data_IF_669302397506
#
_entry.id   IF_669302397506
#
_cell.length_a   1.000
_cell.length_b   1.000
_cell.length_c   1.000
_cell.angle_alpha   90.00
_cell.angle_beta   90.00
_cell.angle_gamma   90.00
#
_symmetry.space_group_name_H-M   'P 1'
#
loop_
_entity.id
_entity.type
_entity.pdbx_description
1 polymer ?
#
# COMPACT_ATOMS: atom_id res chain seq x y z
N UNK A 1 -15.93 -5.61 -5.95
CA UNK A 1 -14.97 -5.06 -6.34
C UNK A 1 -14.34 -3.83 -4.60
N UNK A 2 -13.36 -4.48 -3.69
CA UNK A 2 -13.75 -3.96 -2.48
C UNK A 2 -12.31 -2.67 -2.71
N UNK A 3 -11.27 -2.87 -3.32
CA UNK A 3 -10.00 -2.37 -3.11
C UNK A 3 -10.49 -0.98 -4.25
N UNK A 4 -10.14 -0.11 -3.95
CA UNK A 4 -10.01 1.52 -3.58
C UNK A 4 -9.01 2.54 -4.43
N UNK A 5 -9.23 3.93 -4.80
CA UNK A 5 -8.09 4.34 -5.07
C UNK A 5 -8.48 5.67 -3.71
N UNK A 6 -7.89 5.94 -2.97
CA UNK A 6 -7.77 7.14 -1.68
C UNK A 6 -7.02 7.95 -2.64
N UNK A 7 -7.85 9.48 -2.56
CA UNK A 7 -7.17 10.73 -2.94
C UNK A 7 -6.87 11.26 -1.32
N UNK A 8 -5.95 12.13 -2.11
CA UNK A 8 -5.26 13.12 -0.42
C UNK A 8 -4.22 14.06 -0.83
N UNK A 9 -3.96 14.80 0.19
CA UNK A 9 -2.97 15.92 0.12
C UNK A 9 -1.98 15.60 1.28
N UNK A 10 -0.55 15.72 1.03
CA UNK A 10 0.29 15.73 1.94
C UNK A 10 0.67 16.99 1.40
N UNK A 11 1.84 17.37 2.96
CA UNK A 11 2.23 18.75 3.37
C UNK A 11 3.50 18.37 3.63
N UNK A 12 4.46 18.80 3.32
CA UNK A 12 5.69 18.66 3.95
C UNK A 12 6.21 20.52 4.54
N UNK A 13 6.28 20.21 6.22
CA UNK A 13 6.48 21.88 6.45
C UNK A 13 7.72 21.66 7.48
N UNK A 14 8.52 22.48 7.25
CA UNK A 14 9.94 22.92 7.25
C UNK A 14 9.55 24.40 7.68
N UNK A 15 10.48 24.42 9.22
CA UNK A 15 10.33 25.50 10.06
C UNK A 15 11.74 26.43 10.37
N UNK A 16 12.68 25.50 9.90
CA UNK A 16 14.00 26.00 10.22
C UNK A 16 15.13 25.31 9.35
N UNK A 17 15.95 25.60 8.93
CA UNK A 17 16.91 27.49 9.03
C UNK A 17 15.69 28.62 8.59
N UNK A 18 15.61 28.23 6.97
CA UNK A 18 13.91 28.77 6.32
C UNK A 18 13.03 28.04 6.82
N UNK A 19 11.98 29.01 6.35
CA UNK A 19 10.81 28.31 6.21
C UNK A 19 10.68 28.04 4.77
N UNK A 20 10.11 26.40 4.80
CA UNK A 20 9.94 25.80 3.61
C UNK A 20 8.49 24.79 3.82
N UNK A 21 7.72 24.87 2.84
CA UNK A 21 6.17 24.33 2.91
C UNK A 21 5.81 24.24 1.38
N UNK A 22 5.93 22.29 1.64
CA UNK A 22 5.29 21.79 -0.23
C UNK A 22 4.25 21.20 0.51
N UNK A 23 2.86 21.78 -0.83
CA UNK A 23 1.63 21.09 -0.82
C UNK A 23 1.27 20.40 -2.04
N UNK A 24 1.08 19.12 -2.08
CA UNK A 24 0.80 18.40 -3.27
C UNK A 24 -0.29 17.10 -3.14
N UNK A 25 -0.97 17.08 -3.90
CA UNK A 25 -1.86 15.70 -4.33
C UNK A 25 -1.43 14.32 -4.42
N UNK A 26 -1.47 13.67 -3.58
CA UNK A 26 -1.17 12.33 -3.91
C UNK A 26 -2.54 11.34 -3.72
N UNK A 27 -2.43 10.26 -3.75
CA UNK A 27 -3.22 8.90 -4.28
C UNK A 27 -2.66 7.39 -3.49
N UNK A 28 -3.40 6.84 -2.97
CA UNK A 28 -3.02 5.75 -2.55
C UNK A 28 -3.99 4.56 -2.79
N UNK A 29 -3.31 2.93 -2.99
CA UNK A 29 -3.68 2.56 -3.11
C UNK A 29 -4.49 1.45 -1.95
N UNK A 30 -6.03 1.47 -2.02
CA UNK A 30 -6.33 0.35 -0.51
C UNK A 30 -7.17 -1.14 -1.37
N UNK A 31 -6.21 -2.36 -1.39
CA UNK A 31 -6.15 -2.78 -2.07
C UNK A 31 -6.64 -4.42 -0.80
N UNK A 32 -7.37 -5.25 -1.15
CA UNK A 32 -7.94 -6.42 -0.37
C UNK A 32 -7.31 -7.31 -0.93
N UNK A 33 -6.51 -7.84 0.09
CA UNK A 33 -5.06 -8.92 -0.41
C UNK A 33 -6.16 -9.91 -1.48
N UNK A 34 -7.14 -10.65 -0.63
CA UNK A 34 -7.87 -11.40 -1.16
C UNK A 34 -8.35 -11.21 -2.96
N UNK A 35 -8.02 -10.17 -3.26
CA UNK A 35 -8.99 -9.84 -4.87
C UNK A 35 -7.35 -9.20 -5.15
N UNK A 36 -6.68 -9.23 -5.03
CA UNK A 36 -5.18 -9.31 -6.20
C UNK A 36 -5.04 -10.06 -7.54
N UNK A 37 -5.58 -11.48 -7.29
CA UNK A 37 -5.41 -12.30 -8.41
C UNK A 37 -6.73 -12.10 -9.54
N UNK A 38 -6.88 -11.10 -8.77
CA UNK A 38 -8.65 -10.96 -9.88
C UNK A 38 -8.46 -9.77 -10.36
N UNK A 39 -7.36 -8.87 -9.44
CA UNK A 39 -7.32 -7.46 -10.78
C UNK A 39 -6.44 -7.88 -11.67
N UNK A 40 -7.77 -7.06 -12.91
CA UNK A 40 -7.40 -7.12 -14.08
C UNK A 40 -7.43 -5.81 -14.73
N UNK A 41 -6.49 -4.58 -14.30
CA UNK A 41 -6.63 -3.52 -14.84
C UNK A 41 -5.39 -2.78 -15.95
N UNK A 42 -5.91 -2.78 -16.92
CA UNK A 42 -4.65 -2.10 -17.99
C UNK A 42 -3.99 -1.28 -17.57
N UNK A 43 -3.71 -0.39 -16.75
CA UNK A 43 -2.72 0.38 -15.84
C UNK A 43 -1.81 -0.26 -14.70
N UNK A 44 -2.81 -1.36 -13.83
CA UNK A 44 -1.75 -1.61 -12.63
C UNK A 44 -1.50 -3.57 -12.80
N UNK A 45 -0.02 -3.44 -12.95
CA UNK A 45 0.43 -5.02 -12.60
C UNK A 45 0.96 -4.98 -11.06
N UNK A 46 -0.41 -6.27 -11.44
CA UNK A 46 0.18 -6.99 -10.02
C UNK A 46 1.57 -7.81 -10.09
N UNK A 47 2.17 -7.88 -9.08
CA UNK A 47 3.84 -8.87 -9.39
C UNK A 47 4.32 -8.59 -10.80
N UNK A 48 3.82 -7.90 -11.45
CA UNK A 48 4.27 -7.50 -12.78
C UNK A 48 4.53 -6.19 -13.09
N UNK A 49 4.59 -5.84 -14.72
CA UNK A 49 4.83 -4.34 -14.88
C UNK A 49 3.78 -3.67 -15.43
N UNK A 50 3.67 -2.31 -15.29
CA UNK A 50 2.54 -1.41 -15.25
C UNK A 50 3.18 0.12 -15.49
N UNK A 51 1.78 0.93 -15.68
CA UNK A 51 2.42 2.35 -15.04
C UNK A 51 2.10 2.63 -13.87
N UNK A 52 0.97 1.87 -13.35
CA UNK A 52 1.28 1.72 -11.90
C UNK A 52 1.94 -0.14 -11.59
N UNK A 53 1.96 0.10 -10.14
CA UNK A 53 2.71 -1.72 -9.82
C UNK A 53 2.25 -2.00 -8.42
N UNK A 54 1.80 -3.29 -8.13
CA UNK A 54 1.93 -3.37 -7.20
C UNK A 54 3.08 -5.22 -7.12
N UNK A 55 3.91 -5.30 -5.51
CA UNK A 55 4.78 -6.35 -5.62
C UNK A 55 4.71 -6.23 -4.03
N UNK A 56 4.23 -7.39 -3.73
CA UNK A 56 3.91 -8.16 -2.15
C UNK A 56 5.37 -8.08 -1.84
N UNK A 57 6.75 -8.04 -2.26
CA UNK A 57 7.78 -8.02 -2.03
C UNK A 57 8.02 -6.54 -1.23
N UNK A 58 7.73 -5.44 -1.65
CA UNK A 58 7.70 -3.69 -0.97
C UNK A 58 7.20 -4.02 0.26
N UNK A 59 6.64 -5.02 0.76
CA UNK A 59 5.94 -4.65 2.05
C UNK A 59 6.20 -5.56 2.70
N UNK A 60 5.68 -5.82 4.33
CA UNK A 60 5.81 -6.32 5.33
C UNK A 60 7.24 -7.28 5.43
N UNK A 61 7.17 -8.25 5.65
CA UNK A 61 8.40 -8.56 6.40
C UNK A 61 9.32 -9.24 5.09
N UNK A 62 8.65 -9.48 4.02
CA UNK A 62 9.25 -9.97 2.63
C UNK A 62 9.84 -11.63 2.82
N UNK A 63 9.11 -12.03 4.18
CA UNK A 63 9.82 -13.39 4.04
C UNK A 63 8.85 -14.67 3.92
N UNK A 64 7.63 -13.86 4.09
CA UNK A 64 6.17 -14.70 3.84
C UNK A 64 5.17 -13.85 3.08
N UNK A 65 4.10 -14.71 2.42
CA UNK A 65 2.95 -14.05 1.42
C UNK A 65 2.53 -12.79 2.91
N UNK A 66 2.13 -11.61 2.37
CA UNK A 66 1.67 -10.54 2.97
C UNK A 66 0.64 -10.90 4.18
N UNK A 67 -0.32 -11.64 3.57
CA UNK A 67 -1.68 -12.09 4.53
C UNK A 67 -1.64 -12.79 5.06
N UNK A 68 -0.31 -13.44 5.66
CA UNK A 68 0.18 -14.65 6.61
C UNK A 68 0.69 -13.41 7.63
N UNK A 69 1.87 -12.96 7.11
CA UNK A 69 2.40 -11.95 7.48
C UNK A 69 1.57 -10.94 8.98
N UNK A 70 0.27 -10.58 8.20
CA UNK A 70 -0.40 -9.69 8.68
C UNK A 70 -1.25 -10.72 9.85
N UNK A 71 -1.43 -11.85 8.69
CA UNK A 71 -2.39 -12.41 10.11
C UNK A 71 -1.77 -12.93 11.70
N UNK A 72 -0.05 -13.28 11.40
CA UNK A 72 0.31 -13.62 12.32
C UNK A 72 0.78 -12.32 13.38
N UNK A 73 0.80 -11.48 12.56
CA UNK A 73 0.60 -9.60 13.91
C UNK A 73 -0.71 -9.47 14.34
N UNK A 74 -2.01 -9.86 13.88
CA UNK A 74 -3.08 -9.72 14.11
C UNK A 74 -2.93 -11.53 15.74
N UNK A 75 -2.59 -12.58 15.35
CA UNK A 75 -2.15 -13.28 16.45
C UNK A 75 -1.47 -12.61 17.76
N UNK A 76 -0.24 -12.14 17.58
CA UNK A 76 0.69 -11.96 18.43
C UNK A 76 0.19 -10.80 19.03
N UNK A 77 -0.81 -9.90 18.47
CA UNK A 77 -1.55 -8.72 19.19
C UNK A 77 -2.41 -9.17 20.19
N UNK A 78 -2.85 -10.12 20.51
CA UNK A 78 -4.18 -11.24 21.42
C UNK A 78 -5.15 -10.82 20.38
N UNK A 79 -5.74 -10.28 19.38
CA UNK A 79 -6.60 -9.57 18.64
C UNK A 79 -7.55 -10.73 18.13
N UNK A 80 -8.41 -11.28 18.44
CA UNK A 80 -9.88 -12.46 18.07
C UNK A 80 -10.19 -11.94 16.54
N UNK A 81 -9.57 -12.73 15.65
CA UNK A 81 -10.16 -12.10 14.42
C UNK A 81 -10.16 -13.40 13.85
N UNK A 82 -11.30 -13.57 12.71
CA UNK A 82 -12.22 -14.85 12.44
C UNK A 82 -11.24 -14.55 10.78
N UNK A 83 -10.31 -14.16 10.28
CA UNK A 83 -9.65 -14.77 9.22
C UNK A 83 -10.30 -13.29 8.03
N UNK A 84 -11.29 -13.02 8.06
CA UNK A 84 -12.33 -12.95 7.16
C UNK A 84 -11.85 -11.49 6.33
N UNK A 85 -10.68 -10.36 6.21
CA UNK A 85 -10.01 -9.60 5.45
C UNK A 85 -8.75 -8.89 5.79
N UNK A 86 -7.79 -8.97 5.03
CA UNK A 86 -6.96 -8.41 5.56
C UNK A 86 -7.07 -6.70 4.14
N UNK A 87 -7.12 -5.83 3.97
CA UNK A 87 -7.09 -4.51 3.62
C UNK A 87 -5.47 -3.85 3.37
N UNK A 88 -4.94 -3.07 2.66
CA UNK A 88 -3.39 -2.44 2.42
C UNK A 88 -3.79 -1.89 1.73
N UNK A 89 -3.27 -0.36 2.43
CA UNK A 89 -3.09 0.92 2.33
C UNK A 89 -1.72 1.47 1.87
N UNK A 90 -1.32 1.45 0.29
CA UNK A 90 0.38 1.57 -0.15
C UNK A 90 0.08 2.69 -0.63
N UNK A 91 1.24 3.07 -1.71
CA UNK A 91 1.22 3.99 -2.55
C UNK A 91 1.83 2.76 -3.66
N UNK A 92 1.24 3.01 -4.79
CA UNK A 92 1.63 1.92 -6.05
C UNK A 92 2.78 2.46 -6.33
N UNK A 93 3.60 1.08 -7.03
CA UNK A 93 4.97 1.79 -7.63
C UNK A 93 4.58 2.73 -9.21
N UNK A 94 5.09 3.60 -9.34
CA UNK A 94 4.60 4.82 -10.53
C UNK A 94 6.54 4.18 -11.50
N UNK A 95 5.73 3.83 -12.84
CA UNK A 95 7.06 3.31 -14.02
C UNK A 95 7.83 2.50 -13.15
N UNK A 96 7.56 1.80 -12.15
CA UNK A 96 8.02 0.70 -11.54
C UNK A 96 9.06 1.25 -10.58
N UNK A 97 9.00 2.40 -10.16
CA UNK A 97 9.89 3.37 -8.78
C UNK A 97 8.77 2.97 -7.41
N UNK A 98 9.05 2.25 -6.19
CA UNK A 98 8.43 2.92 -5.30
C UNK A 98 8.87 3.70 -4.25
N UNK A 99 7.60 4.44 -3.62
CA UNK A 99 8.30 5.48 -2.66
C UNK A 99 7.58 5.29 -1.45
N UNK A 100 7.32 4.72 -0.31
CA UNK A 100 6.58 3.88 0.10
C UNK A 100 6.76 4.92 1.63
N UNK A 101 6.62 5.72 2.40
CA UNK A 101 6.46 6.22 3.67
C UNK A 101 6.48 5.58 4.61
N UNK A 102 5.42 4.32 4.81
CA UNK A 102 5.26 3.40 5.64
C UNK A 102 4.34 2.52 4.64
N UNK A 103 5.13 1.31 4.91
CA UNK A 103 3.91 0.04 4.75
C UNK A 103 4.46 -1.03 5.88
#
# INVERSE_FOLDING_TARGET
MRSAIYTGEVVHARMRPRSHRLHYRVFCLLLDLDELPRLDLKLLGIEGAGIFGFRARDHGDRHMPLRQWAAQLVAEAGIDWDGTRIELLCYPRLFGFVFNPLS
#
